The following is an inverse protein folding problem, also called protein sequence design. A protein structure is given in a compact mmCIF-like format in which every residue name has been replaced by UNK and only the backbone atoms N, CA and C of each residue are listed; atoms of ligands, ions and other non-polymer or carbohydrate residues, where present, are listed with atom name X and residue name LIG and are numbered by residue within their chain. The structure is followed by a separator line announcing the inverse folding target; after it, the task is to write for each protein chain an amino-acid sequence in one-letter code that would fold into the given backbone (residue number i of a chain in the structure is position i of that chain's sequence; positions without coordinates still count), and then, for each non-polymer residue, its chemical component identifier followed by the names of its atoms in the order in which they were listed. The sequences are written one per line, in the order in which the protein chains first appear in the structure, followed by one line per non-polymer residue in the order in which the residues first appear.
data_IF_977880636000
#
_entry.id   IF_977880636000
#
_cell.length_a   1.000
_cell.length_b   1.000
_cell.length_c   1.000
_cell.angle_alpha   90.00
_cell.angle_beta   90.00
_cell.angle_gamma   90.00
#
_symmetry.space_group_name_H-M   'P 1'
#
loop_
_entity.id
_entity.type
_entity.pdbx_description
1 polymer ?
#
# COMPACT_ATOMS: atom_id res chain seq x y z
N UNK A 1 -2.13 -15.46 14.97
CA UNK A 1 -1.48 -13.76 15.31
C UNK A 1 -1.68 -13.20 16.65
N UNK A 2 -0.07 -13.49 17.06
CA UNK A 2 -0.25 -12.38 18.57
C UNK A 2 0.04 -10.59 18.19
N UNK A 3 -1.03 -10.52 19.56
CA UNK A 3 -1.13 -8.84 18.99
C UNK A 3 -1.96 -7.74 18.15
N UNK A 4 -2.48 -8.10 17.53
CA UNK A 4 -3.76 -8.01 16.54
C UNK A 4 -4.76 -8.01 17.53
N UNK A 5 -5.41 -7.02 17.37
CA UNK A 5 -6.91 -6.24 18.13
C UNK A 5 -7.81 -6.65 17.27
N UNK A 6 -9.11 -6.37 17.46
CA UNK A 6 -10.13 -6.24 16.92
C UNK A 6 -10.26 -5.16 15.84
N UNK A 7 -9.75 -4.05 16.27
CA UNK A 7 -10.19 -2.67 15.57
C UNK A 7 -8.59 -2.53 14.70
N UNK A 8 -7.48 -3.58 14.22
CA UNK A 8 -6.62 -3.68 13.58
C UNK A 8 -7.03 -4.62 12.67
N UNK A 9 -7.96 -5.44 12.20
CA UNK A 9 -9.02 -5.96 11.38
C UNK A 9 -9.73 -4.85 10.32
N UNK A 10 -9.59 -5.46 9.30
CA UNK A 10 -10.70 -4.29 7.76
C UNK A 10 -11.69 -3.92 8.51
N UNK A 11 -12.58 -2.76 8.11
CA UNK A 11 -13.46 -1.95 8.44
C UNK A 11 -14.39 -3.05 8.44
N UNK A 12 -14.72 -3.39 7.11
CA UNK A 12 -15.70 -4.28 6.50
C UNK A 12 -15.69 -6.10 7.02
N UNK A 13 -14.61 -6.55 8.15
CA UNK A 13 -14.92 -7.65 9.18
C UNK A 13 -16.15 -6.97 10.11
N UNK A 14 -15.70 -6.08 10.30
CA UNK A 14 -16.19 -5.19 11.78
C UNK A 14 -18.11 -4.54 11.33
N UNK A 15 -18.83 -5.83 10.70
CA UNK A 15 -20.32 -5.90 10.53
C UNK A 15 -21.23 -6.71 11.27
N UNK A 16 -22.10 -6.33 11.75
CA UNK A 16 -23.18 -7.07 12.21
C UNK A 16 -24.41 -7.82 11.55
N UNK A 17 -24.48 -7.51 10.36
CA UNK A 17 -25.08 -7.54 9.02
C UNK A 17 -24.17 -9.04 8.51
N UNK A 18 -25.37 -9.68 8.44
CA UNK A 18 -24.79 -11.42 8.32
C UNK A 18 -24.87 -11.51 6.48
N UNK A 19 -25.46 -10.39 5.66
CA UNK A 19 -25.58 -11.07 4.16
C UNK A 19 -24.42 -9.44 3.72
N UNK A 20 -23.24 -9.63 4.43
CA UNK A 20 -22.50 -8.47 3.76
C UNK A 20 -21.88 -8.69 2.72
N UNK A 21 -21.87 -8.13 1.64
CA UNK A 21 -21.58 -8.40 0.32
C UNK A 21 -19.66 -9.18 0.53
N UNK A 22 -19.26 -8.02 1.11
CA UNK A 22 -17.67 -8.17 1.36
C UNK A 22 -16.98 -10.01 1.49
N UNK A 23 -18.02 -10.33 2.82
CA UNK A 23 -17.67 -11.73 3.17
C UNK A 23 -17.75 -12.81 2.11
N UNK A 24 -18.64 -12.82 1.78
CA UNK A 24 -19.14 -13.51 0.03
C UNK A 24 -18.64 -13.51 -0.81
N UNK A 25 -17.47 -11.92 -1.33
CA UNK A 25 -17.15 -12.09 -2.09
C UNK A 25 -15.50 -12.83 -1.87
N UNK A 26 -15.07 -12.33 -0.51
CA UNK A 26 -13.65 -12.95 0.30
C UNK A 26 -14.01 -14.87 -0.28
N UNK A 27 -15.04 -15.20 0.39
CA UNK A 27 -15.21 -16.38 0.22
C UNK A 27 -15.16 -17.39 -1.01
N UNK A 28 -15.21 -16.53 -1.85
CA UNK A 28 -15.69 -16.89 -3.18
C UNK A 28 -14.09 -17.07 -4.07
N UNK A 29 -12.74 -15.92 -3.55
CA UNK A 29 -11.85 -16.00 -3.97
C UNK A 29 -11.16 -17.63 -3.48
N UNK A 30 -11.36 -18.14 -2.34
CA UNK A 30 -10.81 -19.05 -1.98
C UNK A 30 -11.11 -20.64 -2.53
N UNK A 31 -11.91 -20.60 -3.32
CA UNK A 31 -12.36 -21.24 -4.46
C UNK A 31 -11.95 -21.72 -5.45
N UNK A 32 -10.72 -20.87 -5.71
CA UNK A 32 -9.63 -20.56 -6.74
C UNK A 32 -8.84 -21.92 -6.85
N UNK A 33 -8.69 -21.96 -8.47
CA UNK A 33 -7.69 -22.86 -8.35
C UNK A 33 -6.02 -22.72 -7.99
N UNK A 34 -5.42 -21.01 -7.75
CA UNK A 34 -4.12 -20.48 -6.81
C UNK A 34 -4.59 -19.05 -6.75
N UNK A 35 -4.02 -18.80 -5.48
CA UNK A 35 -4.15 -17.33 -4.81
C UNK A 35 -2.81 -16.60 -5.55
N UNK A 36 -2.98 -15.80 -6.04
CA UNK A 36 -1.64 -14.72 -6.47
C UNK A 36 -1.67 -13.79 -5.35
N UNK A 37 -0.23 -13.25 -5.20
CA UNK A 37 -0.44 -12.47 -4.23
C UNK A 37 0.53 -11.50 -4.20
N UNK A 38 0.54 -10.13 -4.40
CA UNK A 38 1.63 -8.93 -4.83
C UNK A 38 2.09 -9.07 -3.30
N UNK A 39 2.76 -9.95 -2.82
CA UNK A 39 4.18 -9.81 -1.71
C UNK A 39 5.01 -10.48 -2.08
N UNK A 40 6.00 -10.87 -0.74
CA UNK A 40 7.09 -11.34 -1.19
C UNK A 40 7.43 -12.16 0.23
N UNK A 41 8.15 -13.33 0.53
CA UNK A 41 8.05 -14.54 1.27
C UNK A 41 9.20 -13.60 2.32
N UNK A 42 10.03 -12.73 2.07
CA UNK A 42 10.65 -12.19 3.64
C UNK A 42 9.08 -11.30 4.67
N UNK A 43 8.84 -10.96 3.68
CA UNK A 43 7.79 -9.98 4.20
C UNK A 43 6.76 -10.34 5.20
N UNK A 44 5.76 -11.16 4.57
CA UNK A 44 4.92 -11.77 5.25
C UNK A 44 4.66 -13.56 5.35
N UNK A 45 6.14 -14.02 5.81
CA UNK A 45 6.35 -15.89 5.24
C UNK A 45 5.56 -16.46 6.35
N UNK A 46 4.96 -15.38 7.89
CA UNK A 46 4.40 -16.79 8.86
C UNK A 46 3.03 -16.65 8.14
N UNK A 47 2.32 -15.38 7.56
CA UNK A 47 1.04 -15.53 6.65
C UNK A 47 1.17 -16.45 5.67
N UNK A 48 1.50 -16.17 4.75
CA UNK A 48 1.93 -16.82 4.02
C UNK A 48 2.09 -18.54 4.33
N UNK A 49 2.39 -19.18 4.84
CA UNK A 49 2.68 -20.52 5.56
C UNK A 49 1.07 -20.83 6.22
N UNK A 50 0.67 -19.98 6.54
CA UNK A 50 -0.78 -20.10 7.54
C UNK A 50 -1.98 -20.08 5.99
N UNK A 51 -1.58 -19.30 5.44
CA UNK A 51 -2.76 -19.45 4.33
C UNK A 51 -2.56 -20.41 3.51
N UNK A 52 -1.47 -20.92 3.19
CA UNK A 52 -0.85 -22.22 2.39
C UNK A 52 -1.21 -23.45 2.55
N UNK A 53 -1.74 -23.21 4.12
CA UNK A 53 -2.07 -24.59 5.16
C UNK A 53 -3.77 -24.88 5.06
N UNK A 54 -4.27 -23.74 4.62
CA UNK A 54 -5.83 -23.38 4.87
C UNK A 54 -6.16 -23.26 3.22
N UNK A 55 -5.63 -22.74 2.42
CA UNK A 55 -5.97 -22.18 1.13
C UNK A 55 -5.62 -23.49 0.43
N UNK A 56 -5.81 -23.29 -1.61
CA UNK A 56 -5.35 -23.68 -2.50
C UNK A 56 -4.04 -22.88 -2.75
N UNK A 57 -2.96 -23.20 -3.58
CA UNK A 57 -1.75 -22.69 -3.72
C UNK A 57 -1.43 -21.54 -3.45
N UNK A 58 -1.11 -20.71 -2.83
CA UNK A 58 -1.22 -19.53 -2.64
C UNK A 58 0.99 -19.30 -3.04
N UNK A 59 0.67 -18.12 -4.02
CA UNK A 59 1.77 -17.80 -4.78
C UNK A 59 2.00 -16.24 -4.40
N UNK A 60 3.30 -16.22 -3.57
CA UNK A 60 3.73 -15.17 -3.41
C UNK A 60 4.37 -14.09 -4.90
N UNK A 61 3.87 -13.31 -5.40
CA UNK A 61 4.17 -12.63 -6.97
C UNK A 61 4.36 -11.26 -7.01
N UNK A 62 5.73 -10.95 -5.90
CA UNK A 62 5.76 -9.28 -5.51
C UNK A 62 7.05 -9.01 -5.29
N UNK A 63 7.54 -7.79 -5.04
CA UNK A 63 6.58 -6.48 -5.41
C UNK A 63 6.81 -6.87 -6.99
N UNK A 64 4.92 -6.23 -7.38
CA UNK A 64 5.14 -6.30 -8.88
C UNK A 64 6.40 -5.21 -9.53
N UNK A 65 6.33 -3.96 -9.15
CA UNK A 65 7.51 -2.91 -9.56
C UNK A 65 8.64 -3.44 -10.02
N UNK A 66 9.27 -4.48 -9.04
CA UNK A 66 10.38 -5.12 -9.27
C UNK A 66 11.02 -6.19 -10.23
N UNK A 67 9.70 -6.89 -10.61
CA UNK A 67 9.36 -7.76 -11.30
C UNK A 67 9.07 -7.10 -12.85
N UNK A 68 8.57 -5.85 -12.94
CA UNK A 68 8.42 -4.96 -14.33
C UNK A 68 9.85 -4.78 -14.60
N UNK A 69 10.57 -4.22 -13.71
CA UNK A 69 11.98 -3.93 -14.19
C UNK A 69 12.77 -4.66 -15.02
N UNK A 70 12.54 -5.97 -15.04
CA UNK A 70 13.40 -6.82 -15.55
C UNK A 70 12.47 -7.52 -16.62
N UNK A 71 11.10 -6.88 -17.52
CA UNK A 71 11.22 -7.08 -18.59
C UNK A 71 11.11 -6.01 -19.55
N UNK A 72 11.94 -6.62 -20.57
CA UNK A 72 12.69 -5.87 -21.72
C UNK A 72 12.45 -6.24 -22.20
N UNK A 73 11.05 -5.45 -22.77
CA UNK A 73 10.23 -5.30 -23.97
C UNK A 73 9.54 -4.02 -24.28
N UNK A 74 10.05 -3.32 -25.19
CA UNK A 74 10.24 -1.91 -25.64
C UNK A 74 8.54 -1.70 -26.17
N UNK A 75 8.17 -2.95 -26.57
CA UNK A 75 6.41 -2.78 -27.26
C UNK A 75 5.76 -2.10 -26.12
N UNK A 76 5.68 -3.01 -24.84
CA UNK A 76 5.22 -2.85 -23.67
C UNK A 76 5.27 -1.43 -23.03
N UNK A 77 6.23 -0.67 -23.02
CA UNK A 77 6.44 0.77 -22.99
C UNK A 77 5.06 1.70 -23.50
N UNK A 78 4.59 1.40 -24.21
CA UNK A 78 3.20 1.80 -24.21
C UNK A 78 1.94 1.65 -23.64
N UNK A 79 2.38 0.14 -22.98
CA UNK A 79 0.89 0.15 -22.00
C UNK A 79 1.48 0.57 -20.20
N UNK A 80 0.95 1.60 -20.42
CA UNK A 80 0.97 2.94 -19.02
C UNK A 80 0.55 2.07 -17.74
N UNK A 81 0.83 1.86 -17.03
CA UNK A 81 0.54 1.29 -15.67
C UNK A 81 -0.79 2.54 -15.36
N UNK A 82 -0.47 3.66 -15.70
CA UNK A 82 -1.23 5.04 -14.57
C UNK A 82 -2.69 5.42 -15.12
N UNK A 83 -3.50 5.12 -14.07
CA UNK A 83 -5.18 5.74 -14.91
C UNK A 83 -5.03 7.12 -15.00
N UNK A 84 -3.90 7.62 -14.90
CA UNK A 84 -4.08 9.27 -15.18
C UNK A 84 -2.78 9.73 -16.21
N UNK A 85 -3.30 11.20 -16.30
CA UNK A 85 -1.63 11.23 -16.88
C UNK A 85 -1.09 11.88 -16.02
N UNK A 86 0.22 11.72 -16.09
CA UNK A 86 1.26 11.97 -16.10
C UNK A 86 1.75 13.33 -15.55
N UNK A 87 2.13 14.01 -14.57
CA UNK A 87 2.77 15.84 -14.65
C UNK A 87 3.59 15.29 -14.44
N UNK A 88 5.15 15.85 -15.25
CA UNK A 88 6.30 15.56 -15.07
C UNK A 88 6.86 17.03 -13.91
N UNK A 89 5.89 17.83 -14.06
CA UNK A 89 6.35 19.95 -13.38
C UNK A 89 7.19 18.67 -11.86
N UNK A 90 5.76 17.79 -11.47
CA UNK A 90 6.67 17.91 -10.06
C UNK A 90 7.58 16.47 -9.55
N UNK A 91 8.42 16.27 -10.58
CA UNK A 91 9.67 15.59 -11.13
C UNK A 91 10.38 16.47 -11.04
N UNK A 92 10.16 17.51 -12.11
CA UNK A 92 11.37 18.79 -12.39
C UNK A 92 11.52 19.46 -11.01
N UNK A 93 10.23 19.86 -9.87
CA UNK A 93 10.22 20.13 -8.85
C UNK A 93 11.32 19.61 -8.07
N UNK A 94 11.15 18.25 -7.47
CA UNK A 94 11.72 17.49 -6.37
C UNK A 94 13.30 17.22 -6.93
N UNK A 95 13.64 18.14 -8.38
CA UNK A 95 15.04 17.74 -8.65
C UNK A 95 15.76 18.84 -8.33
N UNK A 96 15.03 20.14 -8.11
CA UNK A 96 15.58 21.33 -7.05
C UNK A 96 15.68 21.28 -5.42
N UNK A 97 15.34 20.15 -5.12
CA UNK A 97 15.36 19.85 -3.88
C UNK A 97 16.56 18.93 -3.04
N UNK A 98 17.28 19.19 -2.10
CA UNK A 98 17.76 18.13 -1.04
C UNK A 98 17.27 16.82 -1.21
N UNK A 99 17.86 16.10 -1.25
CA UNK A 99 17.47 14.74 -0.65
C UNK A 99 17.22 14.70 0.50
N UNK A 100 16.08 13.93 1.36
CA UNK A 100 15.26 13.51 1.86
C UNK A 100 14.86 15.03 2.88
N UNK A 101 14.74 16.32 1.88
CA UNK A 101 14.20 17.63 2.46
C UNK A 101 12.58 17.34 1.83
N UNK A 102 11.50 16.58 1.40
CA UNK A 102 10.61 17.03 1.07
C UNK A 102 9.63 15.56 1.65
N UNK A 103 8.58 15.70 2.66
CA UNK A 103 7.75 14.96 2.77
C UNK A 103 6.56 14.71 1.45
N UNK A 104 6.15 13.08 1.24
CA UNK A 104 5.40 13.14 0.21
C UNK A 104 3.86 12.92 0.60
N UNK A 105 3.19 13.20 0.54
CA UNK A 105 1.53 13.33 1.04
C UNK A 105 0.36 12.76 0.17
N UNK A 106 0.38 11.55 0.06
CA UNK A 106 -1.07 10.85 -1.04
C UNK A 106 -1.72 10.12 0.09
N UNK A 107 -3.08 10.10 0.24
CA UNK A 107 -3.78 9.01 0.62
C UNK A 107 -4.53 8.06 -0.25
N UNK A 108 -4.40 8.23 -1.59
CA UNK A 108 -4.83 6.89 -2.43
C UNK A 108 -6.20 7.24 -2.89
N UNK A 109 -6.39 6.82 -4.52
CA UNK A 109 -7.75 6.62 -5.46
C UNK A 109 -9.10 6.39 -4.47
N UNK A 110 -8.91 5.36 -3.57
CA UNK A 110 -10.08 5.46 -2.81
C UNK A 110 -10.72 5.95 -1.57
N UNK A 111 -9.91 6.46 -0.83
CA UNK A 111 -9.91 7.07 0.54
C UNK A 111 -10.27 8.38 0.15
N UNK A 112 -11.38 8.72 1.01
CA UNK A 112 -11.92 10.41 1.03
C UNK A 112 -12.44 10.20 2.29
N UNK A 113 -11.80 11.98 3.13
CA UNK A 113 -12.03 12.30 4.46
C UNK A 113 -12.79 13.54 4.47
N UNK A 114 -13.44 13.94 5.83
CA UNK A 114 -14.41 14.73 5.96
C UNK A 114 -13.59 16.33 5.84
N UNK A 115 -14.25 17.18 5.39
CA UNK A 115 -13.75 18.23 5.29
C UNK A 115 -12.97 19.26 6.58
N UNK A 116 -13.42 18.85 7.79
CA UNK A 116 -12.35 18.73 9.11
C UNK A 116 -11.27 17.89 9.03
N UNK A 117 -11.20 16.90 9.03
CA UNK A 117 -9.97 16.20 8.59
C UNK A 117 -8.89 16.83 7.55
N UNK A 118 -9.73 16.66 6.35
CA UNK A 118 -8.33 17.85 5.59
C UNK A 118 -7.79 18.87 5.77
N UNK A 119 -9.00 20.34 6.24
CA UNK A 119 -7.80 21.27 7.00
C UNK A 119 -7.06 20.81 8.15
N UNK A 120 -7.45 19.76 9.07
CA UNK A 120 -6.23 19.71 10.31
C UNK A 120 -5.08 18.85 9.44
N UNK A 121 -5.14 18.17 8.45
CA UNK A 121 -3.85 17.72 7.94
C UNK A 121 -3.41 18.86 6.94
N UNK A 122 -3.69 20.04 6.43
CA UNK A 122 -3.27 20.72 5.79
C UNK A 122 -2.60 22.15 6.88
N UNK A 123 -2.86 22.09 8.13
CA UNK A 123 -2.75 23.18 8.76
C UNK A 123 -1.49 22.13 9.58
N UNK A 124 -1.76 21.09 9.98
CA UNK A 124 -0.29 20.55 10.50
C UNK A 124 0.75 20.10 9.76
N UNK A 125 0.73 20.13 8.50
CA UNK A 125 1.52 19.86 7.25
C UNK A 125 2.23 21.30 7.31
N UNK A 126 1.54 22.03 7.24
CA UNK A 126 1.52 23.59 6.90
C UNK A 126 3.03 24.22 8.19
N UNK A 127 1.81 23.85 9.52
CA UNK A 127 2.79 24.46 10.41
C UNK A 127 4.01 23.36 10.71
N UNK A 128 4.52 22.70 9.73
CA UNK A 128 5.54 21.78 10.28
C UNK A 128 6.68 22.51 9.86
N UNK A 129 6.06 23.21 8.97
CA UNK A 129 7.61 24.47 8.09
C UNK A 129 8.84 23.17 7.18
N UNK A 130 8.31 22.35 7.06
CA UNK A 130 8.92 21.26 5.89
C UNK A 130 8.32 21.58 4.88
N UNK A 131 9.23 21.11 3.57
CA UNK A 131 8.68 21.24 2.24
C UNK A 131 7.68 20.10 1.97
N UNK A 132 7.44 20.32 1.00
CA UNK A 132 6.00 18.92 1.20
C UNK A 132 5.44 18.95 -0.35
N UNK A 133 5.18 17.70 -0.70
CA UNK A 133 4.22 17.78 -2.36
C UNK A 133 3.13 16.75 -1.90
N UNK A 134 2.10 17.25 -1.76
CA UNK A 134 0.98 17.01 -1.59
C UNK A 134 -0.33 16.68 -2.83
N UNK A 135 -0.63 15.32 -3.47
CA UNK A 135 -1.40 15.31 -3.87
C UNK A 135 -2.62 15.18 -3.60
N UNK A 136 -3.72 16.17 -3.68
CA UNK A 136 -5.04 16.58 -3.84
C UNK A 136 -5.86 16.17 -4.99
N UNK A 137 -6.64 15.01 -4.68
CA UNK A 137 -7.67 15.03 -6.12
C UNK A 137 -8.97 15.83 -5.80
N UNK A 138 -9.45 15.68 -6.21
CA UNK A 138 -11.40 16.40 -6.74
C UNK A 138 -11.93 16.34 -5.41
N UNK A 139 -11.77 14.66 -5.74
CA UNK A 139 -13.06 13.61 -4.83
C UNK A 139 -12.33 13.51 -3.59
N UNK A 140 -10.99 13.97 -3.04
CA UNK A 140 -10.86 13.30 -1.58
C UNK A 140 -11.74 14.25 -0.26
N UNK A 141 -12.35 14.71 -0.18
CA UNK A 141 -13.40 15.31 0.14
C UNK A 141 -14.55 14.64 0.22
N UNK A 142 -15.39 13.88 1.41
CA UNK A 142 -17.32 13.83 1.10
C UNK A 142 -17.68 14.65 0.67
N UNK A 143 -18.54 14.93 -0.43
CA UNK A 143 -19.20 15.97 -0.62
C UNK A 143 -19.80 15.98 -1.86
N UNK A 144 -20.69 16.95 -2.35
CA UNK A 144 -20.94 17.22 -4.18
C UNK A 144 -20.21 16.25 -5.01
N UNK A 145 -18.82 16.35 -5.20
CA UNK A 145 -17.66 15.94 -6.09
C UNK A 145 -17.34 14.10 -5.89
N UNK A 146 -17.88 13.91 -4.43
CA UNK A 146 -17.38 12.06 -4.15
C UNK A 146 -18.50 11.10 -4.88
N UNK A 147 -18.29 10.69 -6.15
CA UNK A 147 -19.24 9.81 -6.89
C UNK A 147 -19.54 8.59 -5.91
N UNK A 148 -18.89 8.39 -4.47
CA UNK A 148 -18.91 7.23 -3.95
C UNK A 148 -19.88 7.29 -2.59
N UNK A 149 -20.67 6.21 -2.56
CA UNK A 149 -21.76 6.86 -1.57
C UNK A 149 -21.16 6.78 -0.27
N UNK A 150 -21.83 8.03 0.46
CA UNK A 150 -20.73 7.99 2.35
C UNK A 150 -20.67 7.20 2.95
N UNK A 151 -22.18 6.03 2.54
CA UNK A 151 -21.70 4.61 3.71
C UNK A 151 -20.35 3.91 3.46
N UNK A 152 -19.65 3.86 2.04
CA UNK A 152 -18.97 2.93 1.63
C UNK A 152 -17.53 3.78 2.06
N UNK A 153 -17.28 5.21 1.92
CA UNK A 153 -16.71 6.05 2.68
C UNK A 153 -16.07 5.41 3.93
N UNK A 154 -17.29 5.58 4.80
CA UNK A 154 -16.87 5.22 6.39
C UNK A 154 -16.72 3.74 6.65
N UNK A 155 -16.55 2.54 5.69
CA UNK A 155 -16.58 1.38 5.96
C UNK A 155 -15.19 1.26 5.28
N UNK A 156 -14.08 2.40 5.20
CA UNK A 156 -12.74 1.83 4.52
C UNK A 156 -12.07 2.82 5.09
N UNK A 157 -11.86 1.88 6.67
CA UNK A 157 -10.20 2.03 6.87
C UNK A 157 -9.67 1.04 6.92
N UNK A 158 -8.44 1.00 6.07
CA UNK A 158 -7.13 -0.03 6.01
C UNK A 158 -6.24 0.66 6.64
N UNK A 159 -5.54 -1.02 6.84
CA UNK A 159 -4.31 -0.88 7.11
C UNK A 159 -3.08 -0.23 7.73
N UNK A 160 -2.75 0.71 8.64
CA UNK A 160 -1.92 1.13 9.46
C UNK A 160 -1.02 0.07 10.43
N UNK A 161 -1.65 -0.94 10.61
CA UNK A 161 -0.70 -1.74 11.75
C UNK A 161 1.01 -2.58 10.97
N UNK A 162 0.98 -2.50 9.97
CA UNK A 162 1.89 -3.71 9.58
C UNK A 162 3.45 -2.50 9.31
N UNK A 163 3.04 -1.43 8.92
CA UNK A 163 4.10 -0.43 8.77
C UNK A 163 4.80 0.11 10.27
N UNK A 164 3.95 0.11 11.37
CA UNK A 164 4.84 -0.37 12.69
C UNK A 164 5.51 -1.30 12.98
N UNK A 165 4.66 -2.23 12.71
CA UNK A 165 5.99 -3.80 13.18
C UNK A 165 6.96 -3.72 11.82
N UNK A 166 7.31 -3.32 10.77
CA UNK A 166 7.83 -3.24 10.26
C UNK A 166 9.12 -2.01 10.62
N UNK A 167 8.91 -1.41 11.16
CA UNK A 167 9.27 -0.14 11.61
C UNK A 167 9.95 0.67 10.84
N UNK A 168 9.16 1.18 9.82
CA UNK A 168 8.79 2.00 8.45
C UNK A 168 8.13 3.04 8.80
N UNK A 169 7.29 3.33 9.48
CA UNK A 169 6.68 3.86 9.47
C UNK A 169 5.96 4.81 11.10
N UNK A 170 5.15 5.57 10.83
CA UNK A 170 4.78 6.22 12.34
C UNK A 170 2.86 6.09 12.19
N UNK A 171 1.96 5.58 13.16
CA UNK A 171 0.41 6.40 13.10
C UNK A 171 0.11 6.86 13.52
N UNK A 172 -0.74 7.91 12.68
CA UNK A 172 -1.71 9.08 13.43
C UNK A 172 -2.99 8.75 13.21
N UNK A 173 -3.44 9.34 14.54
CA UNK A 173 -5.15 9.23 15.03
C UNK A 173 -5.92 9.15 14.32
N UNK A 174 -6.94 8.14 13.97
CA UNK A 174 -8.10 8.64 13.43
C UNK A 174 -9.12 9.62 13.71
N UNK A 175 -8.21 10.09 14.50
CA UNK A 175 -9.36 11.95 15.20
C UNK A 175 -8.07 12.17 14.69
N UNK A 176 -7.66 12.76 13.62
CA UNK A 176 -6.61 13.76 13.29
C UNK A 176 -6.56 14.99 13.89
N UNK A 177 -5.64 15.65 14.54
CA UNK A 177 -5.40 17.15 15.21
C UNK A 177 -4.22 17.45 14.61
N UNK A 178 -4.52 19.19 14.15
CA UNK A 178 -3.13 19.42 13.31
C UNK A 178 -1.66 19.16 14.17
N UNK A 179 -1.99 19.51 15.69
CA UNK A 179 -0.39 19.60 16.19
C UNK A 179 0.01 18.30 16.28
N UNK A 180 -0.98 17.49 16.19
CA UNK A 180 -0.33 15.48 15.87
C UNK A 180 0.24 15.40 14.81
N UNK A 181 -0.31 16.18 13.71
CA UNK A 181 0.19 15.67 12.19
C UNK A 181 1.73 16.60 12.72
N UNK A 182 1.78 17.58 13.00
CA UNK A 182 2.28 18.67 12.35
C UNK A 182 3.68 18.38 13.72
N UNK A 183 3.50 17.57 14.74
CA UNK A 183 4.81 17.14 15.47
C UNK A 183 5.56 15.65 14.94
N UNK A 184 4.30 14.40 14.50
CA UNK A 184 4.82 13.49 13.78
C UNK A 184 5.53 13.56 12.15
N UNK A 185 5.26 14.85 11.65
CA UNK A 185 6.09 15.28 10.60
C UNK A 185 7.54 16.04 10.95
N UNK A 186 7.56 16.76 11.65
CA UNK A 186 8.90 17.09 12.39
C UNK A 186 10.11 15.91 12.79
N UNK A 187 9.01 15.14 13.67
CA UNK A 187 9.67 13.99 13.75
C UNK A 187 10.16 13.33 12.95
N UNK A 188 9.69 12.38 12.00
CA UNK A 188 10.19 11.91 10.81
C UNK A 188 11.03 12.37 9.95
N UNK A 189 10.86 13.75 9.99
CA UNK A 189 11.99 14.43 9.39
C UNK A 189 13.26 15.25 10.26
N UNK A 190 13.48 14.60 11.50
CA UNK A 190 14.28 14.29 11.98
C UNK A 190 15.50 13.89 11.53
N UNK A 191 16.98 14.04 12.00
CA UNK A 191 17.76 13.46 11.00
C UNK A 191 18.19 11.88 11.51
N UNK A 192 18.10 11.28 12.87
CA UNK A 192 18.32 10.10 13.58
C UNK A 192 16.80 9.62 12.72
N UNK A 193 15.53 9.94 12.98
CA UNK A 193 14.79 9.45 13.24
C UNK A 193 14.65 8.41 11.52
N UNK A 194 14.67 9.63 10.89
CA UNK A 194 14.46 9.49 9.24
C UNK A 194 15.46 8.10 8.95
N UNK A 195 16.79 8.62 9.49
CA UNK A 195 18.13 7.60 8.97
C UNK A 195 18.14 5.95 9.74
N UNK A 196 16.94 6.09 10.95
CA UNK A 196 16.41 4.85 11.17
C UNK A 196 15.50 4.07 10.24
N UNK A 197 14.84 4.70 10.03
CA UNK A 197 13.06 4.26 9.12
C UNK A 197 13.72 3.85 7.57
N UNK A 198 14.64 4.61 7.36
CA UNK A 198 15.17 4.54 5.83
C UNK A 198 16.20 3.63 5.91
N UNK A 199 17.41 3.47 6.98
CA UNK A 199 18.03 1.91 7.19
C UNK A 199 17.01 0.62 7.34
N UNK A 200 15.91 0.61 7.87
CA UNK A 200 14.82 -0.91 7.86
C UNK A 200 14.05 -0.86 6.17
N UNK A 201 13.92 0.84 6.07
CA UNK A 201 13.73 0.57 4.63
C UNK A 201 14.19 -0.24 3.36
N UNK A 202 15.48 0.35 3.22
CA UNK A 202 16.41 -0.10 2.59
C UNK A 202 16.48 -1.67 2.99
N UNK A 203 16.60 -1.62 4.15
CA UNK A 203 16.90 -3.52 4.29
C UNK A 203 15.58 -3.95 3.75
N UNK A 204 14.56 -3.96 3.91
CA UNK A 204 13.17 -4.06 3.49
C UNK A 204 13.44 -4.18 1.97
N UNK A 205 13.85 -3.31 1.21
CA UNK A 205 13.67 -3.25 -0.10
C UNK A 205 15.05 -4.26 -1.04
N UNK A 206 15.74 -4.30 -0.27
CA UNK A 206 16.87 -5.25 -0.34
C UNK A 206 16.16 -7.01 -0.81
N UNK A 207 15.09 -7.18 0.33
CA UNK A 207 14.68 -8.35 0.38
C UNK A 207 13.92 -8.75 -0.67
N UNK A 208 13.05 -7.50 -1.17
CA UNK A 208 12.14 -7.55 -2.39
C UNK A 208 12.79 -7.58 -3.28
N UNK A 209 14.20 -6.63 -3.61
CA UNK A 209 14.87 -7.46 -4.92
C UNK A 209 15.28 -8.62 -5.20
N UNK A 210 15.99 -9.30 -3.85
CA UNK A 210 16.71 -10.60 -3.97
C UNK A 210 15.40 -11.40 -4.15
N UNK A 211 13.35 -11.81 -3.86
CA UNK A 211 12.85 -12.25 -3.63
C UNK A 211 12.69 -12.12 -5.48
N UNK A 212 12.94 -10.91 -5.88
CA UNK A 212 12.13 -10.65 -7.60
C UNK A 212 13.04 -10.95 -8.59
N UNK A 213 14.30 -11.31 -7.94
CA UNK A 213 15.41 -11.02 -9.16
C UNK A 213 15.31 -12.70 -10.30
N UNK A 214 14.85 -12.36 -11.42
CA UNK A 214 15.14 -13.63 -12.41
C UNK A 214 16.31 -14.41 -12.69
N UNK A 215 16.47 -15.80 -13.02
CA UNK A 215 15.43 -16.49 -13.22
C UNK A 215 15.21 -16.89 -11.47
N UNK A 216 15.80 -17.01 -10.39
CA UNK A 216 15.92 -17.44 -8.90
C UNK A 216 15.60 -17.19 -8.08
N UNK A 217 14.60 -15.56 -8.19
CA UNK A 217 14.04 -14.97 -6.96
C UNK A 217 12.99 -15.78 -6.57
N UNK A 218 12.01 -16.12 -5.57
CA UNK A 218 10.93 -17.25 -4.90
C UNK A 218 9.97 -16.49 -5.84
N UNK A 219 9.79 -15.13 -6.13
CA UNK A 219 8.68 -13.98 -5.96
C UNK A 219 8.64 -14.04 -8.02
N UNK A 220 9.89 -14.21 -8.92
CA UNK A 220 9.99 -14.51 -10.33
C UNK A 220 9.68 -16.31 -10.78
N UNK A 221 10.12 -17.28 -9.71
CA UNK A 221 9.74 -18.35 -9.87
C UNK A 221 8.18 -18.74 -9.11
N UNK A 222 7.65 -18.14 -8.41
CA UNK A 222 5.89 -17.96 -8.76
C UNK A 222 5.50 -17.65 -9.78
N UNK A 223 5.85 -16.41 -10.06
CA UNK A 223 5.28 -16.15 -11.34
C UNK A 223 5.43 -16.98 -12.58
N UNK A 224 6.67 -17.75 -12.97
CA UNK A 224 6.76 -18.93 -13.96
C UNK A 224 6.43 -19.91 -13.34
N UNK A 225 5.46 -20.26 -12.63
CA UNK A 225 4.56 -21.16 -12.10
C UNK A 225 2.97 -20.96 -12.26
N UNK A 226 2.90 -19.62 -11.78
CA UNK A 226 1.27 -19.05 -12.18
C UNK A 226 1.13 -19.20 -13.72
N UNK A 227 1.87 -19.14 -14.48
CA UNK A 227 2.13 -19.03 -15.80
C UNK A 227 1.89 -20.62 -16.78
N UNK A 228 3.13 -21.06 -15.83
CA UNK A 228 3.00 -22.88 -16.66
C UNK A 228 2.02 -23.63 -16.21
N UNK A 229 1.93 -23.83 -14.99
CA UNK A 229 0.98 -24.73 -13.89
C UNK A 229 -0.13 -24.27 -13.87
N UNK A 230 -0.76 -22.72 -13.84
CA UNK A 230 -1.92 -22.22 -13.77
C UNK A 230 -2.85 -21.78 -14.82
N UNK A 231 -1.94 -21.18 -15.40
CA UNK A 231 -2.51 -20.44 -16.67
C UNK A 231 -2.66 -21.26 -18.42
N UNK A 232 -1.33 -21.53 -18.44
CA UNK A 232 -1.37 -22.76 -19.68
C UNK A 232 -1.68 -23.83 -19.64
N UNK A 233 -2.26 -24.56 -18.28
CA UNK A 233 -2.60 -26.26 -18.21
C UNK A 233 -3.40 -25.57 -17.11
N UNK A 234 -4.39 -25.43 -17.07
CA UNK A 234 -5.64 -25.09 -16.05
C UNK A 234 -5.78 -26.92 -15.62
N UNK A 235 -5.86 -26.90 -14.44
CA UNK A 235 -6.74 -28.09 -14.09
C UNK A 235 -7.86 -28.19 -13.98
N UNK A 236 -8.14 -29.41 -15.46
CA UNK A 236 -9.84 -29.35 -15.29
C UNK A 236 -10.63 -29.78 -13.90
#
# INVERSE_FOLDING_TARGET
MKGIKLKDLPSFLRTTDPNFFMLDFILGETEASAIVLNTFDALENGILRALSSMLPPVLSVGPLPLLLNQVHDNDLGQIGSNLWSEEPECLRWLDSKEPNSVVYVNFGSITVMTPNQLIEFAWGIANSNKTFLWIIRPDLVAGDAAILPSEFVTKTKIGACWQLEWGIGMEINSDVKRDEVERLVRELMEEEKCREMKKKALEWKRMAEAAAASPSGPSAMNLDKVINEVLLYPSD
#
